data_IF_152370313167
#
_entry.id   IF_152370313167
#
_cell.length_a   1.000
_cell.length_b   1.000
_cell.length_c   1.000
_cell.angle_alpha   90.00
_cell.angle_beta   90.00
_cell.angle_gamma   90.00
#
_symmetry.space_group_name_H-M   'P 1'
#
loop_
_entity.id
_entity.type
_entity.pdbx_description
1 polymer ?
#
# COMPACT_ATOMS: atom_id res chain seq x y z
N UNK A 1 -26.96 -26.04 -28.34
CA UNK A 1 -27.61 -24.78 -27.91
C UNK A 1 -26.00 -24.34 -27.45
N UNK A 2 -25.71 -23.57 -27.77
CA UNK A 2 -24.24 -23.00 -27.15
C UNK A 2 -24.53 -21.93 -25.89
N UNK A 3 -24.11 -23.06 -24.49
CA UNK A 3 -24.47 -22.41 -23.46
C UNK A 3 -23.98 -20.80 -23.58
N UNK A 4 -24.89 -20.07 -23.04
CA UNK A 4 -23.82 -18.42 -22.83
C UNK A 4 -23.17 -18.35 -21.51
N UNK A 5 -21.65 -18.55 -21.50
CA UNK A 5 -20.88 -18.91 -20.05
C UNK A 5 -20.98 -17.92 -19.46
N UNK A 6 -20.99 -16.71 -20.07
CA UNK A 6 -21.35 -15.31 -18.79
C UNK A 6 -22.25 -15.75 -18.52
N UNK A 7 -24.00 -15.62 -19.15
CA UNK A 7 -25.16 -16.05 -18.39
C UNK A 7 -25.25 -16.73 -17.20
N UNK A 8 -24.86 -18.09 -17.62
CA UNK A 8 -24.47 -18.84 -16.73
C UNK A 8 -23.97 -18.38 -15.21
N UNK A 9 -22.57 -18.11 -15.77
CA UNK A 9 -21.57 -17.24 -14.43
C UNK A 9 -22.81 -16.03 -13.80
N UNK A 10 -23.00 -15.02 -14.28
CA UNK A 10 -23.30 -14.22 -13.78
C UNK A 10 -25.43 -14.78 -12.79
N UNK A 11 -26.14 -15.71 -13.23
CA UNK A 11 -27.27 -16.39 -12.87
C UNK A 11 -26.89 -17.27 -11.71
N UNK A 12 -25.68 -17.58 -11.36
CA UNK A 12 -25.12 -18.58 -10.82
C UNK A 12 -24.55 -17.82 -9.09
N UNK A 13 -23.64 -16.63 -9.67
CA UNK A 13 -23.38 -15.67 -8.53
C UNK A 13 -24.83 -14.98 -8.21
N UNK A 14 -25.23 -14.56 -8.96
CA UNK A 14 -27.23 -13.72 -7.97
C UNK A 14 -27.75 -15.22 -7.46
N UNK A 15 -28.18 -16.19 -7.88
CA UNK A 15 -28.21 -17.22 -6.86
C UNK A 15 -27.40 -17.75 -5.73
N UNK A 16 -26.33 -17.46 -6.04
CA UNK A 16 -25.25 -18.10 -4.79
C UNK A 16 -24.86 -16.85 -3.87
N UNK A 17 -24.59 -16.18 -4.36
CA UNK A 17 -23.39 -14.59 -3.30
C UNK A 17 -22.81 -15.10 -3.09
N UNK A 18 -22.00 -15.99 -4.02
CA UNK A 18 -20.66 -16.46 -4.46
C UNK A 18 -20.14 -15.24 -4.79
N UNK A 19 -18.42 -14.71 -4.67
CA UNK A 19 -17.77 -14.35 -5.62
C UNK A 19 -17.61 -14.45 -6.84
N UNK A 20 -17.42 -13.81 -7.76
CA UNK A 20 -17.21 -14.30 -9.34
C UNK A 20 -16.38 -14.83 -9.19
N UNK A 21 -15.04 -14.65 -9.17
CA UNK A 21 -13.84 -15.70 -8.91
C UNK A 21 -14.02 -17.43 -8.78
N UNK A 22 -14.91 -17.29 -7.44
CA UNK A 22 -14.61 -18.98 -6.50
C UNK A 22 -16.24 -19.07 -7.59
N UNK A 23 -16.93 -18.47 -8.20
CA UNK A 23 -18.11 -18.73 -8.81
C UNK A 23 -17.44 -19.14 -10.15
N UNK A 24 -16.35 -18.78 -10.94
CA UNK A 24 -15.98 -19.55 -12.14
C UNK A 24 -15.22 -20.21 -11.86
N UNK A 25 -14.71 -20.35 -11.01
CA UNK A 25 -13.68 -21.61 -10.37
C UNK A 25 -14.86 -22.52 -10.40
N UNK A 26 -15.68 -23.11 -9.57
CA UNK A 26 -16.62 -23.92 -9.43
C UNK A 26 -17.25 -24.46 -10.44
N UNK A 27 -18.26 -23.31 -11.81
CA UNK A 27 -18.37 -23.80 -12.48
C UNK A 27 -17.19 -24.33 -14.19
N UNK A 28 -16.25 -24.03 -13.87
CA UNK A 28 -15.32 -24.62 -14.77
C UNK A 28 -14.72 -25.73 -14.15
N UNK A 29 -14.71 -25.95 -13.34
CA UNK A 29 -14.38 -26.99 -12.58
C UNK A 29 -15.34 -28.18 -12.59
N UNK A 30 -16.78 -27.91 -13.14
CA UNK A 30 -17.51 -28.90 -13.12
C UNK A 30 -18.10 -28.94 -14.86
N UNK A 31 -17.34 -28.40 -15.22
CA UNK A 31 -17.79 -27.95 -17.27
C UNK A 31 -19.00 -27.51 -17.16
N UNK A 32 -19.40 -26.39 -16.75
CA UNK A 32 -20.62 -25.71 -16.27
C UNK A 32 -21.65 -26.43 -16.27
N UNK A 33 -21.25 -27.28 -15.50
CA UNK A 33 -23.02 -28.07 -14.70
C UNK A 33 -22.78 -27.35 -13.22
N UNK A 34 -24.20 -26.22 -13.39
CA UNK A 34 -24.51 -25.82 -12.53
C UNK A 34 -25.05 -26.07 -10.98
N UNK A 35 -25.57 -27.47 -11.70
CA UNK A 35 -26.03 -28.41 -10.49
C UNK A 35 -25.05 -28.73 -9.68
N UNK A 36 -23.73 -29.33 -10.41
CA UNK A 36 -22.92 -29.76 -9.49
C UNK A 36 -21.97 -28.63 -8.85
N UNK A 37 -21.63 -27.91 -9.64
CA UNK A 37 -21.41 -26.39 -8.69
C UNK A 37 -22.03 -25.69 -7.60
N UNK A 38 -23.69 -26.16 -7.73
CA UNK A 38 -24.40 -25.55 -6.27
C UNK A 38 -24.11 -26.52 -5.31
N UNK A 39 -23.84 -27.71 -5.73
CA UNK A 39 -23.61 -29.06 -4.06
C UNK A 39 -22.25 -28.82 -4.06
N UNK A 40 -21.28 -28.25 -4.62
CA UNK A 40 -19.83 -27.94 -4.14
C UNK A 40 -20.02 -26.62 -3.36
N UNK A 41 -20.27 -25.64 -3.81
CA UNK A 41 -20.16 -24.23 -3.39
C UNK A 41 -21.08 -24.18 -1.84
N UNK A 42 -22.35 -25.39 -1.72
CA UNK A 42 -23.31 -25.47 -0.35
C UNK A 42 -22.14 -26.67 0.78
N UNK A 43 -21.31 -27.08 -0.15
CA UNK A 43 -20.41 -28.34 1.06
C UNK A 43 -19.43 -26.97 1.80
N UNK A 44 -19.04 -26.16 0.82
CA UNK A 44 -17.92 -24.87 0.78
C UNK A 44 -18.33 -24.01 1.78
N UNK A 45 -19.49 -23.86 1.69
CA UNK A 45 -20.51 -23.03 3.07
C UNK A 45 -20.73 -24.20 4.27
N UNK A 46 -21.04 -25.45 4.12
CA UNK A 46 -20.97 -25.81 5.39
C UNK A 46 -19.87 -26.20 6.04
N UNK A 47 -18.52 -26.21 5.48
CA UNK A 47 -17.18 -26.31 6.02
C UNK A 47 -17.23 -25.04 6.72
N UNK A 48 -17.26 -23.73 6.38
CA UNK A 48 -17.37 -22.57 6.42
C UNK A 48 -17.91 -22.42 8.57
N UNK A 49 -19.34 -23.13 8.34
CA UNK A 49 -20.21 -23.00 9.55
C UNK A 49 -19.08 -24.12 10.38
N UNK A 50 -18.78 -25.08 10.12
CA UNK A 50 -18.81 -26.25 11.38
C UNK A 50 -17.09 -25.91 12.07
N UNK A 51 -16.17 -24.40 11.89
CA UNK A 51 -15.38 -24.08 12.42
C UNK A 51 -15.12 -23.65 13.72
N UNK A 52 -16.31 -23.14 14.79
CA UNK A 52 -16.36 -22.85 15.82
C UNK A 52 -16.20 -23.57 16.71
N UNK A 53 -14.89 -23.82 17.22
CA UNK A 53 -15.10 -24.87 18.73
C UNK A 53 -16.12 -24.38 19.73
N UNK A 54 -16.39 -25.69 20.13
CA UNK A 54 -16.98 -25.19 21.42
C UNK A 54 -16.70 -25.11 22.69
N UNK A 55 -16.68 -24.38 23.44
CA UNK A 55 -16.17 -24.24 24.90
C UNK A 55 -16.21 -25.94 25.83
N UNK A 56 -15.38 -26.02 26.26
CA UNK A 56 -15.52 -27.50 27.54
C UNK A 56 -16.35 -27.17 28.59
N UNK A 57 -17.38 -28.71 28.68
CA UNK A 57 -17.47 -28.40 29.84
C UNK A 57 -17.51 -30.18 30.30
N UNK A 58 -17.02 -30.28 31.48
CA UNK A 58 -17.34 -32.04 31.71
C UNK A 58 -18.55 -32.67 31.87
N UNK A 59 -18.20 -33.26 31.93
CA UNK A 59 -19.45 -34.75 33.04
C UNK A 59 -20.40 -35.37 32.50
N UNK A 60 -20.74 -36.23 31.49
CA UNK A 60 -21.36 -37.88 32.06
C UNK A 60 -23.12 -38.02 32.52
N UNK A 61 -23.86 -38.50 31.63
CA UNK A 61 -24.52 -39.43 32.12
C UNK A 61 -26.13 -39.95 31.49
N UNK A 62 -25.69 -40.61 30.65
CA UNK A 62 -27.05 -41.87 30.48
C UNK A 62 -28.00 -41.43 29.89
N UNK A 63 -28.86 -42.61 29.43
CA UNK A 63 -29.85 -42.47 28.51
C UNK A 63 -31.31 -43.08 28.15
N UNK A 64 -31.94 -42.54 27.26
CA UNK A 64 -33.05 -43.58 26.24
C UNK A 64 -33.99 -42.81 25.65
N UNK A 65 -34.62 -43.72 24.41
CA UNK A 65 -35.40 -43.46 23.51
C UNK A 65 -36.94 -44.30 23.50
N UNK A 66 -37.94 -44.29 22.70
CA UNK A 66 -38.79 -43.30 22.08
C UNK A 66 -39.80 -43.08 22.46
N UNK A 67 -40.87 -42.08 21.69
CA UNK A 67 -42.29 -42.36 20.75
C UNK A 67 -43.38 -41.22 20.71
N UNK A 68 -43.78 -41.58 19.75
CA UNK A 68 -44.73 -40.91 18.17
C UNK A 68 -45.71 -40.09 19.42
N UNK A 69 -46.06 -38.56 18.13
CA UNK A 69 -47.54 -38.18 18.28
C UNK A 69 -47.86 -37.20 17.12
N UNK A 70 -48.63 -37.48 16.20
CA UNK A 70 -48.66 -36.23 15.32
C UNK A 70 -49.76 -35.22 15.73
N UNK A 71 -49.53 -33.55 15.28
CA UNK A 71 -50.55 -33.30 14.87
C UNK A 71 -50.65 -31.68 15.21
N UNK A 72 -50.72 -30.61 14.44
CA UNK A 72 -51.00 -29.23 14.35
C UNK A 72 -51.48 -28.48 15.32
N UNK A 73 -50.63 -27.19 15.64
CA UNK A 73 -51.30 -26.01 15.29
C UNK A 73 -50.27 -25.04 15.87
N UNK A 74 -49.86 -23.77 15.26
CA UNK A 74 -49.86 -22.65 15.05
C UNK A 74 -49.00 -21.82 16.55
N UNK A 75 -47.87 -21.40 16.68
CA UNK A 75 -47.59 -20.24 17.68
C UNK A 75 -47.92 -19.42 18.01
N UNK A 76 -47.75 -19.49 19.41
CA UNK A 76 -47.59 -17.94 20.26
C UNK A 76 -46.31 -18.15 21.50
N UNK A 77 -45.38 -17.53 20.99
CA UNK A 77 -44.90 -16.48 22.35
C UNK A 77 -43.96 -15.58 21.48
N UNK A 78 -43.52 -15.09 22.89
CA UNK A 78 -43.48 -13.43 22.97
C UNK A 78 -41.99 -12.47 21.78
N UNK A 79 -42.70 -11.32 21.87
CA UNK A 79 -42.12 -10.56 20.95
C UNK A 79 -40.50 -10.41 21.32
N UNK A 80 -39.33 -11.12 20.58
CA UNK A 80 -38.02 -10.83 20.93
C UNK A 80 -38.01 -9.40 20.13
N UNK A 81 -36.88 -8.23 21.22
CA UNK A 81 -36.57 -7.04 20.55
C UNK A 81 -36.22 -7.04 19.26
N UNK A 82 -36.96 -6.60 17.96
CA UNK A 82 -36.41 -6.34 16.91
C UNK A 82 -35.19 -5.21 16.72
N UNK A 83 -33.72 -5.70 16.90
CA UNK A 83 -32.55 -5.20 16.57
C UNK A 83 -33.23 -4.29 14.97
N UNK A 84 -33.84 -3.06 15.22
CA UNK A 84 -33.84 -2.54 13.99
C UNK A 84 -32.43 -1.94 13.35
N UNK A 85 -32.09 -2.23 12.51
CA UNK A 85 -31.14 -2.25 11.31
C UNK A 85 -31.36 -0.61 11.38
N UNK A 86 -30.90 0.06 12.18
CA UNK A 86 -30.73 1.51 12.19
C UNK A 86 -29.43 1.82 10.89
N UNK A 87 -30.45 1.98 9.81
CA UNK A 87 -29.72 2.87 8.97
C UNK A 87 -30.32 4.03 8.96
N UNK A 88 -30.30 4.76 9.69
CA UNK A 88 -30.26 6.20 9.89
C UNK A 88 -29.58 6.65 11.19
N UNK A 89 -28.39 6.58 11.10
CA UNK A 89 -27.23 7.68 11.35
C UNK A 89 -26.89 8.54 10.07
N UNK A 90 -27.19 9.43 10.46
CA UNK A 90 -26.10 11.19 10.04
C UNK A 90 -25.34 10.41 8.77
N UNK A 91 -25.01 10.67 7.32
CA UNK A 91 -23.97 11.21 6.39
C UNK A 91 -22.75 11.54 7.02
N UNK A 92 -22.16 11.19 8.39
CA UNK A 92 -20.77 11.49 8.95
C UNK A 92 -20.01 11.38 7.36
N UNK A 93 -19.56 12.66 6.77
CA UNK A 93 -18.56 12.22 6.10
C UNK A 93 -17.34 11.52 6.51
N UNK A 94 -17.10 10.11 6.20
CA UNK A 94 -15.98 9.52 6.26
C UNK A 94 -14.59 10.26 6.12
N UNK A 95 -13.68 10.68 6.98
CA UNK A 95 -13.26 11.81 7.17
C UNK A 95 -12.15 10.97 5.96
N UNK A 96 -11.55 12.14 4.58
CA UNK A 96 -10.76 11.14 3.80
C UNK A 96 -9.27 11.31 4.70
N UNK A 97 -8.69 10.37 4.60
CA UNK A 97 -8.17 9.65 5.70
C UNK A 97 -6.69 10.21 5.77
N UNK A 98 -5.21 10.63 6.65
CA UNK A 98 -4.58 11.23 6.45
C UNK A 98 -4.03 12.87 6.22
N UNK A 99 -3.00 13.20 6.85
CA UNK A 99 -2.73 14.57 7.03
C UNK A 99 -2.73 15.99 6.13
N UNK A 100 -3.17 15.13 5.04
CA UNK A 100 -3.31 15.70 3.13
C UNK A 100 -4.63 16.10 3.12
N UNK A 101 -5.48 16.13 3.84
CA UNK A 101 -7.33 16.02 4.41
C UNK A 101 -7.20 17.05 5.17
N UNK A 102 -6.71 16.94 5.83
CA UNK A 102 -7.01 17.77 7.15
C UNK A 102 -7.08 19.08 7.28
N UNK A 103 -6.21 19.91 6.45
CA UNK A 103 -6.32 21.52 5.71
C UNK A 103 -5.63 21.57 4.62
N UNK A 104 -7.16 21.28 3.53
CA UNK A 104 -6.65 21.70 1.72
C UNK A 104 -6.36 22.89 1.93
N UNK A 105 -6.59 24.02 2.41
CA UNK A 105 -5.93 25.36 1.78
C UNK A 105 -4.40 25.00 2.63
N UNK A 106 -4.24 24.77 4.03
CA UNK A 106 -2.76 24.81 3.95
C UNK A 106 -1.73 24.07 3.61
N UNK A 107 -2.38 22.80 3.43
CA UNK A 107 -1.84 22.11 2.52
C UNK A 107 -1.35 22.45 1.05
N UNK A 108 -2.54 23.19 0.42
CA UNK A 108 -1.74 23.50 -1.09
C UNK A 108 -1.22 25.05 -0.90
N UNK A 109 -1.29 25.86 0.02
CA UNK A 109 -0.39 26.54 0.20
C UNK A 109 1.34 26.34 0.15
N UNK A 110 1.19 25.37 1.11
CA UNK A 110 2.95 24.37 1.07
C UNK A 110 3.02 23.96 0.22
N UNK A 111 2.26 22.98 -0.45
CA UNK A 111 2.74 22.41 -2.12
C UNK A 111 3.01 23.67 -2.78
N UNK A 112 2.22 25.09 -2.88
CA UNK A 112 2.80 25.90 -4.05
C UNK A 112 4.20 26.52 -3.58
N UNK A 113 4.42 26.34 -2.12
CA UNK A 113 5.92 26.84 -1.52
C UNK A 113 6.97 26.00 -2.74
N UNK A 114 6.55 25.05 -2.33
CA UNK A 114 7.32 23.83 -2.64
C UNK A 114 7.93 23.95 -4.22
N UNK A 115 6.82 24.08 -4.80
CA UNK A 115 6.78 24.45 -6.18
C UNK A 115 7.28 25.69 -6.51
N UNK A 116 6.96 26.74 -6.03
CA UNK A 116 7.66 28.31 -6.44
C UNK A 116 9.08 28.43 -6.55
N UNK A 117 9.73 27.97 -5.09
CA UNK A 117 11.05 28.03 -4.71
C UNK A 117 12.08 26.97 -5.81
N UNK A 118 11.15 25.75 -6.17
CA UNK A 118 11.67 24.54 -7.25
C UNK A 118 11.79 25.33 -8.63
N UNK A 119 11.11 26.54 -9.20
CA UNK A 119 11.09 26.56 -10.60
C UNK A 119 11.27 28.26 -10.99
N UNK A 120 12.69 28.65 -11.54
CA UNK A 120 13.00 30.19 -11.67
C UNK A 120 14.31 30.23 -12.38
N UNK A 121 15.00 29.37 -13.44
CA UNK A 121 15.77 30.03 -14.40
C UNK A 121 16.85 30.31 -13.91
N UNK A 122 17.93 29.71 -15.51
CA UNK A 122 19.20 29.82 -15.51
C UNK A 122 20.56 29.88 -14.26
N UNK A 123 21.19 28.91 -14.91
CA UNK A 123 22.35 28.42 -14.00
C UNK A 123 22.07 27.97 -12.77
N UNK A 124 23.59 26.64 -12.55
CA UNK A 124 23.29 26.15 -11.90
C UNK A 124 22.55 25.52 -10.22
N UNK A 125 21.31 26.16 -9.89
CA UNK A 125 20.92 26.48 -8.69
C UNK A 125 19.88 24.96 -8.84
N UNK A 126 19.88 24.69 -7.28
CA UNK A 126 19.23 23.39 -6.39
C UNK A 126 17.85 23.57 -6.85
N UNK A 127 17.28 22.46 -7.36
CA UNK A 127 15.77 22.81 -7.93
C UNK A 127 14.74 22.60 -6.82
N UNK A 128 15.31 22.16 -5.61
CA UNK A 128 13.98 22.29 -4.11
C UNK A 128 14.87 22.68 -3.12
N UNK A 129 13.64 23.68 -2.50
CA UNK A 129 14.57 24.40 -1.16
C UNK A 129 13.51 22.63 -0.37
N UNK A 130 14.93 21.92 0.39
CA UNK A 130 14.63 20.59 1.14
C UNK A 130 14.78 20.97 2.34
N UNK A 131 13.94 20.66 3.24
CA UNK A 131 13.86 20.54 4.79
C UNK A 131 14.82 19.37 5.47
N UNK A 132 16.10 20.19 6.26
CA UNK A 132 16.83 19.30 6.84
C UNK A 132 16.68 18.31 7.79
N UNK A 133 15.32 18.57 8.64
CA UNK A 133 14.86 17.29 9.32
C UNK A 133 13.70 16.40 8.69
N UNK A 134 13.65 15.40 9.26
CA UNK A 134 12.74 14.56 9.09
C UNK A 134 11.02 15.28 9.66
N UNK A 135 10.11 14.99 8.98
CA UNK A 135 8.51 15.18 10.01
C UNK A 135 8.82 14.41 10.80
N UNK A 136 8.05 14.82 11.84
CA UNK A 136 7.60 14.11 13.24
C UNK A 136 5.92 14.15 13.65
N UNK A 137 5.26 13.07 14.55
CA UNK A 137 4.56 13.03 14.64
C UNK A 137 4.25 13.83 16.12
N UNK A 138 3.28 14.96 16.23
CA UNK A 138 3.97 14.93 17.68
C UNK A 138 3.24 14.11 18.62
N UNK A 139 3.19 13.95 20.15
CA UNK A 139 3.55 13.10 20.93
C UNK A 139 1.76 12.45 21.49
N UNK A 140 1.09 11.57 20.48
CA UNK A 140 -0.34 11.07 20.58
C UNK A 140 0.18 10.78 22.21
N UNK A 141 0.81 10.28 23.02
CA UNK A 141 1.09 9.61 24.50
C UNK A 141 0.21 10.77 25.30
N UNK A 142 -0.04 11.99 24.80
CA UNK A 142 -0.64 13.09 25.77
C UNK A 142 -1.86 12.63 25.92
N UNK A 143 -2.21 11.90 25.02
CA UNK A 143 -4.26 12.33 24.47
C UNK A 143 -4.97 10.46 25.36
N UNK A 144 -5.72 10.67 25.74
CA UNK A 144 -6.53 9.32 26.21
C UNK A 144 -6.57 8.68 24.94
N UNK A 145 -6.44 6.65 25.33
CA UNK A 145 -6.54 5.85 24.75
C UNK A 145 -7.39 5.61 23.53
N UNK A 146 -8.48 6.06 23.66
CA UNK A 146 -10.01 6.20 22.88
C UNK A 146 -9.32 6.72 21.59
N UNK A 147 -9.03 8.12 22.27
CA UNK A 147 -8.45 8.77 20.68
C UNK A 147 -7.33 8.70 20.08
N UNK A 148 -6.55 8.22 20.86
CA UNK A 148 -4.86 8.19 20.43
C UNK A 148 -5.17 6.96 19.65
N UNK A 149 -5.86 5.48 19.80
CA UNK A 149 -5.85 4.40 19.22
C UNK A 149 -7.42 5.04 17.73
N UNK A 150 -7.80 5.99 17.92
CA UNK A 150 -8.76 6.27 16.96
C UNK A 150 -7.37 6.86 15.45
N UNK A 151 -6.83 7.99 15.90
CA UNK A 151 -5.68 8.91 15.41
C UNK A 151 -4.88 7.57 14.71
N UNK A 152 -3.99 6.97 15.78
CA UNK A 152 -3.25 5.74 14.90
C UNK A 152 -3.82 4.96 13.81
N UNK A 153 -4.87 4.48 13.95
CA UNK A 153 -5.78 4.27 12.99
C UNK A 153 -5.89 5.19 11.66
N UNK A 154 -5.80 6.22 11.89
CA UNK A 154 -6.03 7.02 10.49
C UNK A 154 -4.95 7.30 9.89
N UNK A 155 -3.60 7.54 10.55
CA UNK A 155 -2.53 7.80 10.10
C UNK A 155 -1.28 6.71 10.02
N UNK A 156 -1.18 5.69 10.91
CA UNK A 156 -0.56 4.80 10.91
C UNK A 156 -0.83 3.65 9.38
N UNK A 157 0.24 2.74 8.86
CA UNK A 157 -0.27 1.67 7.93
C UNK A 157 -0.14 1.03 8.91
N UNK A 158 -1.27 0.48 9.40
CA UNK A 158 -1.29 -1.16 10.20
C UNK A 158 -0.79 -2.10 10.43
N UNK A 159 -0.91 -2.35 8.68
CA UNK A 159 -0.65 -3.53 8.52
C UNK A 159 0.73 -4.01 7.81
N UNK A 160 1.69 -3.16 7.43
CA UNK A 160 3.15 -3.10 7.29
C UNK A 160 4.06 -2.64 8.62
N UNK A 161 3.28 -1.58 9.54
CA UNK A 161 3.81 -2.01 11.21
C UNK A 161 3.79 -3.48 11.68
N UNK A 162 2.84 -4.23 11.60
CA UNK A 162 2.66 -5.30 11.85
C UNK A 162 3.59 -6.26 11.30
N UNK A 163 3.39 -6.03 10.38
CA UNK A 163 4.25 -7.07 9.25
C UNK A 163 5.96 -6.73 9.25
N UNK A 164 6.70 -5.09 9.59
CA UNK A 164 7.50 -5.66 9.53
C UNK A 164 8.00 -5.61 11.07
N UNK A 165 7.39 -5.29 12.00
CA UNK A 165 7.77 -5.60 13.60
C UNK A 165 7.47 -7.25 13.26
N UNK A 166 6.98 -7.84 13.05
CA UNK A 166 6.96 -9.71 13.25
C UNK A 166 7.72 -9.92 12.20
N UNK A 167 8.31 -9.60 11.57
CA UNK A 167 9.31 -10.26 10.34
C UNK A 167 10.73 -9.75 11.62
N UNK A 168 10.81 -8.88 12.10
CA UNK A 168 11.93 -8.38 12.89
C UNK A 168 12.91 -7.44 12.31
N UNK A 169 12.45 -6.86 11.54
CA UNK A 169 12.81 -5.84 10.26
C UNK A 169 12.45 -4.41 10.77
N UNK A 170 11.58 -3.45 11.51
CA UNK A 170 11.14 -2.61 12.08
C UNK A 170 11.33 -2.79 13.52
N UNK A 171 11.53 -1.44 14.45
CA UNK A 171 11.87 -1.73 15.46
C UNK A 171 12.43 -2.52 16.80
N UNK A 172 12.88 -3.69 16.37
CA UNK A 172 13.59 -4.26 16.69
C UNK A 172 14.98 -3.56 17.97
N UNK A 173 15.03 -2.46 17.16
CA UNK A 173 16.33 -1.86 18.17
C UNK A 173 15.96 -0.89 18.81
N UNK A 174 14.39 -0.85 19.35
CA UNK A 174 13.91 -0.13 20.66
C UNK A 174 13.93 -1.27 21.65
N UNK A 175 14.01 -2.42 21.43
CA UNK A 175 13.94 -3.82 22.14
C UNK A 175 15.76 -3.90 22.80
N UNK A 176 16.39 -3.65 22.07
CA UNK A 176 17.87 -3.51 22.11
C UNK A 176 18.62 -2.52 23.22
N UNK A 177 18.04 -1.05 22.78
CA UNK A 177 18.77 0.38 23.13
C UNK A 177 17.36 0.88 23.48
N UNK A 178 16.77 1.07 24.88
CA UNK A 178 15.36 2.01 25.21
C UNK A 178 15.36 3.57 25.35
N UNK A 179 17.14 3.89 24.34
CA UNK A 179 16.91 5.05 24.20
C UNK A 179 16.42 5.70 22.90
N UNK A 180 16.61 4.44 21.77
CA UNK A 180 16.25 4.44 20.33
C UNK A 180 14.52 4.30 20.42
N UNK A 181 14.05 5.40 19.90
CA UNK A 181 13.02 5.88 19.29
C UNK A 181 12.34 5.01 18.02
N UNK A 182 11.07 4.60 18.53
CA UNK A 182 9.80 3.62 17.50
C UNK A 182 9.30 4.32 16.33
N UNK A 183 9.85 3.92 15.26
CA UNK A 183 9.05 4.20 14.06
C UNK A 183 7.88 4.11 13.55
N UNK A 184 7.28 4.73 12.64
CA UNK A 184 5.42 4.54 12.97
C UNK A 184 5.47 4.68 10.95
N UNK A 185 5.23 3.67 10.45
CA UNK A 185 4.48 4.05 8.45
C UNK A 185 3.55 4.71 8.67
N UNK A 186 3.80 5.93 8.20
CA UNK A 186 2.94 7.06 7.81
C UNK A 186 1.56 5.97 6.83
N UNK A 187 -0.03 6.58 6.55
CA UNK A 187 -0.48 5.59 5.48
C UNK A 187 -0.33 6.84 4.58
N UNK A 188 -0.96 5.90 3.25
CA UNK A 188 -0.04 6.49 1.94
C UNK A 188 -0.83 5.66 1.00
N UNK A 189 -1.43 6.55 0.15
CA UNK A 189 -2.16 6.51 -0.92
C UNK A 189 -2.00 5.26 -2.21
N UNK A 190 -2.49 4.62 -2.22
CA UNK A 190 -2.03 3.47 -3.59
C UNK A 190 -1.99 3.39 -4.97
N UNK A 191 -2.32 4.93 -5.63
CA UNK A 191 -2.32 5.38 -6.61
C UNK A 191 -1.13 5.02 -7.74
N UNK A 192 -0.22 4.23 -7.20
CA UNK A 192 1.21 3.94 -8.09
C UNK A 192 1.94 4.90 -7.73
N UNK A 193 2.18 5.97 -7.03
CA UNK A 193 2.35 6.82 -6.66
C UNK A 193 3.02 6.63 -5.09
N UNK A 194 3.09 5.90 -4.68
CA UNK A 194 3.02 5.69 -2.82
C UNK A 194 4.96 6.01 -2.69
N UNK A 195 5.66 5.75 -3.40
CA UNK A 195 7.41 6.26 -2.77
C UNK A 195 7.44 7.77 -3.21
N UNK A 196 6.84 8.49 -3.85
CA UNK A 196 6.89 9.88 -3.63
C UNK A 196 5.95 10.26 -2.57
N UNK A 197 4.54 9.73 -2.34
CA UNK A 197 3.75 10.14 -1.51
C UNK A 197 4.78 9.84 -0.05
N UNK A 198 5.34 8.53 -0.08
CA UNK A 198 5.88 8.42 1.55
C UNK A 198 7.41 9.40 1.45
N UNK A 199 8.36 9.61 0.19
CA UNK A 199 9.22 11.18 0.11
C UNK A 199 8.54 12.97 0.90
N UNK A 200 7.67 12.82 0.27
CA UNK A 200 6.91 13.97 0.71
C UNK A 200 6.68 13.95 1.94
N UNK A 201 5.46 12.90 2.68
CA UNK A 201 5.16 12.57 3.64
C UNK A 201 6.36 12.98 4.77
N UNK A 202 7.19 11.78 4.36
CA UNK A 202 8.50 11.99 5.51
C UNK A 202 9.10 13.18 5.63
N UNK A 203 9.17 14.75 4.39
CA UNK A 203 10.17 15.86 4.44
C UNK A 203 9.21 16.64 5.10
N UNK A 204 7.99 16.84 4.63
CA UNK A 204 7.00 17.97 4.56
C UNK A 204 5.59 17.30 5.43
N UNK A 205 5.30 16.23 5.13
CA UNK A 205 3.82 15.74 6.39
C UNK A 205 2.92 15.92 5.04
N UNK A 206 2.96 16.06 3.94
CA UNK A 206 1.90 16.12 2.76
C UNK A 206 2.20 15.04 1.49
N UNK A 207 1.11 14.70 0.71
CA UNK A 207 1.74 14.15 -0.14
C UNK A 207 1.57 14.77 -1.70
N UNK A 208 2.78 14.10 -2.89
CA UNK A 208 3.10 14.45 -3.97
C UNK A 208 1.80 14.11 -4.61
N UNK A 209 0.88 14.86 -4.38
CA UNK A 209 -0.42 15.12 -5.29
C UNK A 209 -0.25 16.29 -6.63
N UNK A 210 0.61 17.24 -6.76
CA UNK A 210 1.08 18.45 -7.67
C UNK A 210 1.79 17.35 -8.48
N UNK A 211 2.60 16.39 -8.09
CA UNK A 211 3.22 15.16 -9.33
C UNK A 211 4.70 16.29 -9.04
N UNK A 212 5.70 16.78 -7.90
CA UNK A 212 6.22 17.57 -8.48
C UNK A 212 7.76 16.63 -7.94
N UNK A 213 7.85 15.82 -7.16
CA UNK A 213 8.84 14.75 -6.88
C UNK A 213 9.06 13.96 -8.32
N UNK A 214 7.99 13.49 -8.91
CA UNK A 214 7.44 12.70 -10.12
C UNK A 214 8.00 13.44 -10.96
N UNK A 215 7.89 14.11 -11.50
CA UNK A 215 8.41 15.54 -12.62
C UNK A 215 9.93 15.27 -12.65
N UNK A 216 10.50 16.08 -11.22
CA UNK A 216 11.80 15.86 -11.17
C UNK A 216 12.41 14.34 -11.27
N UNK A 217 12.06 13.73 -10.95
CA UNK A 217 13.17 12.22 -10.77
C UNK A 217 12.77 11.58 -12.17
N UNK A 218 11.52 11.80 -12.81
CA UNK A 218 11.34 11.85 -14.96
C UNK A 218 12.65 12.99 -15.12
N UNK A 219 12.41 13.91 -15.08
CA UNK A 219 12.88 15.16 -15.83
C UNK A 219 14.95 14.67 -15.52
N UNK A 220 15.30 14.32 -13.83
CA UNK A 220 16.67 13.73 -14.06
C UNK A 220 17.21 12.49 -14.38
N UNK A 221 16.29 11.57 -15.01
CA UNK A 221 16.38 10.08 -15.77
C UNK A 221 16.38 10.59 -17.12
N UNK A 222 15.22 11.63 -17.77
CA UNK A 222 15.47 11.95 -18.96
C UNK A 222 16.60 12.83 -19.68
N UNK A 223 16.92 14.14 -19.02
CA UNK A 223 17.89 15.56 -19.40
C UNK A 223 18.77 15.98 -18.26
N UNK A 224 18.82 14.84 -17.29
CA UNK A 224 19.64 15.53 -16.09
C UNK A 224 21.15 15.30 -16.63
N UNK A 225 22.05 15.81 -15.94
CA UNK A 225 24.00 16.20 -16.57
C UNK A 225 23.86 14.94 -15.53
N UNK A 226 23.44 14.23 -14.59
CA UNK A 226 23.84 12.62 -13.73
C UNK A 226 23.42 11.82 -14.66
N UNK A 227 22.66 11.49 -15.53
CA UNK A 227 21.86 11.06 -16.13
C UNK A 227 22.54 9.38 -16.79
N UNK A 228 23.76 9.68 -17.40
CA UNK A 228 24.64 8.68 -18.36
C UNK A 228 25.91 8.00 -16.98
N UNK A 229 25.93 8.71 -15.68
CA UNK A 229 26.52 7.94 -14.75
C UNK A 229 25.27 7.45 -14.02
N UNK A 230 24.08 7.70 -13.59
CA UNK A 230 22.83 6.71 -13.45
C UNK A 230 22.94 5.89 -13.78
N UNK A 231 22.54 5.64 -15.15
CA UNK A 231 22.62 4.73 -16.27
C UNK A 231 23.35 3.58 -16.03
N UNK A 232 24.82 4.61 -16.07
CA UNK A 232 25.85 3.05 -15.62
C UNK A 232 25.66 2.00 -14.46
N UNK A 233 25.45 3.19 -13.57
CA UNK A 233 25.04 2.23 -12.16
C UNK A 233 23.80 1.18 -12.39
N UNK A 234 22.93 1.69 -12.94
CA UNK A 234 21.83 0.85 -12.75
C UNK A 234 22.01 -0.67 -14.14
N UNK A 235 22.94 -0.16 -15.20
CA UNK A 235 23.17 -1.50 -15.90
C UNK A 235 24.73 -2.07 -15.30
N UNK A 236 25.28 -1.89 -14.63
CA UNK A 236 26.36 -2.51 -13.68
C UNK A 236 25.37 -3.18 -12.88
N UNK A 237 25.01 -2.89 -11.72
CA UNK A 237 24.08 -3.80 -10.89
C UNK A 237 22.83 -4.69 -11.50
N UNK A 238 22.38 -4.45 -12.62
CA UNK A 238 21.43 -5.52 -13.24
C UNK A 238 22.20 -6.06 -13.95
N UNK A 239 23.50 -6.00 -14.65
CA UNK A 239 24.67 -6.57 -15.35
C UNK A 239 25.00 -7.88 -13.95
N UNK A 240 25.10 -7.49 -12.78
CA UNK A 240 25.52 -8.77 -11.60
C UNK A 240 24.40 -9.49 -11.92
N UNK A 241 23.27 -9.09 -11.31
CA UNK A 241 21.95 -10.00 -11.38
C UNK A 241 21.80 -10.76 -12.73
N UNK A 242 21.36 -10.63 -13.77
CA UNK A 242 21.84 -11.12 -15.08
C UNK A 242 22.38 -12.37 -15.00
N UNK A 243 23.67 -12.03 -15.00
CA UNK A 243 24.71 -13.28 -14.37
C UNK A 243 24.54 -14.50 -13.96
N UNK A 244 23.75 -14.37 -12.47
CA UNK A 244 22.83 -15.16 -11.80
C UNK A 244 22.62 -16.31 -12.87
N UNK A 245 21.53 -15.91 -13.46
CA UNK A 245 20.56 -16.71 -14.72
C UNK A 245 20.91 -17.14 -16.02
N UNK A 246 22.49 -16.51 -16.02
CA UNK A 246 22.76 -16.81 -17.16
C UNK A 246 22.77 -15.62 -18.88
N UNK A 247 21.20 -14.78 -18.20
CA UNK A 247 21.23 -13.59 -19.17
C UNK A 247 22.32 -13.06 -19.30
N UNK A 248 22.20 -12.31 -20.95
CA UNK A 248 23.26 -11.39 -21.39
C UNK A 248 22.30 -10.56 -22.49
N UNK A 249 22.23 -9.22 -21.72
CA UNK A 249 21.41 -8.29 -22.94
C UNK A 249 22.43 -7.49 -23.77
N UNK A 250 21.70 -7.90 -25.15
CA UNK A 250 22.28 -6.75 -26.48
C UNK A 250 22.16 -5.47 -25.60
N UNK A 251 22.85 -4.51 -26.79
CA UNK A 251 22.78 -2.99 -26.44
C UNK A 251 21.53 -2.51 -26.67
N UNK A 252 20.76 -3.12 -27.56
CA UNK A 252 19.47 -2.19 -27.65
C UNK A 252 18.58 -3.40 -27.29
N UNK A 253 18.76 -4.26 -26.29
CA UNK A 253 18.01 -4.66 -25.29
C UNK A 253 18.23 -3.17 -23.73
N UNK A 254 19.41 -3.58 -23.76
CA UNK A 254 19.84 -2.40 -22.53
C UNK A 254 19.60 -1.10 -23.17
N UNK A 255 19.36 -0.55 -23.86
CA UNK A 255 18.34 0.87 -24.31
C UNK A 255 17.05 0.46 -24.31
N UNK A 256 16.53 -0.68 -24.68
CA UNK A 256 14.91 -0.35 -24.07
C UNK A 256 14.37 -0.99 -23.08
N UNK A 257 15.26 -1.77 -22.27
CA UNK A 257 15.18 -1.30 -20.72
C UNK A 257 14.91 0.10 -20.06
N UNK A 258 16.35 0.59 -20.25
CA UNK A 258 16.37 1.76 -20.01
C UNK A 258 15.38 3.23 -20.03
N UNK A 259 14.59 2.48 -21.44
CA UNK A 259 13.27 3.55 -21.73
C UNK A 259 12.28 3.00 -20.87
N UNK A 260 11.76 1.39 -20.59
CA UNK A 260 10.89 1.56 -19.74
C UNK A 260 11.29 2.27 -18.82
N UNK A 261 12.00 2.23 -18.04
CA UNK A 261 12.45 2.62 -16.41
C UNK A 261 12.08 3.98 -16.57
N UNK A 262 12.16 5.29 -17.82
CA UNK A 262 12.03 6.38 -17.75
C UNK A 262 10.72 6.36 -18.27
N UNK A 263 10.07 5.53 -18.70
CA UNK A 263 8.44 5.54 -19.03
C UNK A 263 7.62 5.35 -17.70
N UNK A 264 7.81 4.62 -16.61
CA UNK A 264 7.14 4.40 -15.78
C UNK A 264 7.88 5.42 -14.63
N UNK A 265 8.64 5.78 -14.44
CA UNK A 265 9.26 7.70 -14.34
C UNK A 265 7.81 9.08 -14.46
N UNK A 266 7.12 8.44 -15.17
CA UNK A 266 6.56 9.49 -16.09
C UNK A 266 5.42 9.89 -15.40
N UNK A 267 4.84 11.15 -15.53
CA UNK A 267 3.50 11.90 -14.70
C UNK A 267 2.26 11.47 -15.50
N UNK A 268 2.15 11.02 -16.18
CA UNK A 268 1.43 10.20 -17.37
C UNK A 268 0.66 9.36 -16.56
N UNK A 269 -0.85 9.58 -16.67
CA UNK A 269 -1.61 8.49 -15.87
C UNK A 269 -2.15 7.49 -16.97
N UNK A 270 -1.27 5.90 -16.49
CA UNK A 270 -1.94 4.71 -16.73
C UNK A 270 -3.61 4.51 -17.32
N UNK A 271 -3.20 4.62 -18.84
CA UNK A 271 -5.04 4.60 -19.94
C UNK A 271 -4.97 3.33 -19.36
N UNK A 272 -6.41 3.62 -19.07
CA UNK A 272 -7.32 2.26 -19.18
C UNK A 272 -7.97 2.55 -20.06
N UNK A 273 -7.57 1.62 -20.90
CA UNK A 273 -8.23 1.14 -22.41
C UNK A 273 -9.54 0.61 -21.28
N UNK A 274 -10.75 1.36 -21.40
CA UNK A 274 -11.97 0.62 -21.53
C UNK A 274 -12.09 -0.78 -22.23
N UNK A 275 -12.05 -1.86 -21.52
CA UNK A 275 -12.77 -2.56 -22.59
C UNK A 275 -14.32 -2.79 -22.66
N UNK A 276 -14.84 -2.49 -24.04
CA UNK A 276 -15.48 -2.30 -24.82
C UNK A 276 -16.19 -0.75 -25.50
N UNK A 277 -15.58 -0.17 -26.34
CA UNK A 277 -16.97 0.06 -27.09
C UNK A 277 -18.39 1.00 -26.41
N UNK A 278 -18.00 2.16 -27.22
CA UNK A 278 -19.00 2.47 -28.13
C UNK A 278 -20.53 3.05 -26.62
N UNK A 279 -20.28 4.35 -26.95
CA UNK A 279 -21.40 5.15 -26.54
C UNK A 279 -22.18 5.18 -25.30
N UNK A 280 -22.14 5.95 -24.33
CA UNK A 280 -22.56 5.91 -23.01
C UNK A 280 -22.28 7.46 -22.50
N UNK A 281 -22.88 8.60 -23.24
CA UNK A 281 -22.83 10.14 -22.95
C UNK A 281 -22.28 10.30 -21.16
N UNK A 282 -21.46 10.81 -20.44
CA UNK A 282 -21.89 11.71 -18.91
C UNK A 282 -22.05 11.44 -17.69
N UNK A 283 -21.46 10.18 -17.35
CA UNK A 283 -20.93 10.18 -15.88
C UNK A 283 -19.65 10.32 -15.71
N UNK A 284 -18.74 11.72 -15.17
CA UNK A 284 -18.29 11.74 -15.31
C UNK A 284 -17.57 10.63 -13.38
N UNK A 285 -17.11 9.61 -13.62
CA UNK A 285 -16.44 8.80 -12.63
C UNK A 285 -15.19 9.64 -12.50
N UNK A 286 -15.23 10.22 -11.20
CA UNK A 286 -13.58 10.82 -10.64
C UNK A 286 -12.71 9.88 -10.57
N UNK A 287 -12.30 9.21 -11.47
CA UNK A 287 -11.31 8.13 -11.25
C UNK A 287 -9.98 8.88 -10.81
N UNK A 288 -9.42 8.70 -9.53
CA UNK A 288 -8.34 9.14 -9.25
C UNK A 288 -7.22 8.41 -10.00
N UNK A 289 -6.22 9.60 -10.96
CA UNK A 289 -5.30 9.27 -11.55
C UNK A 289 -4.52 7.97 -11.42
N UNK A 290 -4.40 6.80 -11.59
CA UNK A 290 -3.24 5.72 -11.52
C UNK A 290 -2.23 5.80 -12.39
N UNK A 291 -0.89 5.96 -11.25
CA UNK A 291 0.39 6.21 -12.15
C UNK A 291 1.43 4.41 -11.90
N UNK A 292 2.24 4.71 -13.11
CA UNK A 292 3.22 3.50 -12.99
C UNK A 292 4.21 3.12 -11.68
N UNK A 293 3.76 2.05 -11.23
CA UNK A 293 4.66 1.61 -9.68
C UNK A 293 6.03 1.92 -10.25
N UNK A 294 6.78 2.64 -9.35
CA UNK A 294 8.73 2.56 -9.79
C UNK A 294 9.46 1.43 -8.78
N UNK A 295 10.45 1.22 -9.21
CA UNK A 295 11.26 0.06 -9.20
C UNK A 295 12.61 0.57 -8.02
N UNK A 296 13.36 -0.30 -7.67
CA UNK A 296 14.46 0.25 -6.63
C UNK A 296 15.42 1.28 -7.63
N UNK A 297 15.61 1.21 -8.70
CA UNK A 297 16.58 2.13 -9.32
C UNK A 297 15.93 3.59 -8.86
N UNK A 298 14.38 3.58 -9.00
CA UNK A 298 13.49 4.81 -8.93
C UNK A 298 14.19 5.33 -7.76
N UNK A 299 14.12 4.73 -6.39
CA UNK A 299 14.62 5.09 -5.15
C UNK A 299 16.20 6.13 -5.27
N UNK A 300 16.81 4.97 -5.80
CA UNK A 300 18.14 5.53 -5.89
C UNK A 300 18.24 6.82 -7.07
N UNK A 301 17.44 6.94 -7.89
CA UNK A 301 17.27 8.24 -8.95
C UNK A 301 17.01 9.45 -7.70
N UNK A 302 15.61 8.81 -7.13
CA UNK A 302 15.28 9.93 -5.83
C UNK A 302 15.87 10.44 -4.51
N UNK A 303 17.44 9.87 -4.38
CA UNK A 303 18.24 10.16 -3.19
C UNK A 303 19.11 10.97 -4.49
N UNK A 304 18.89 11.14 -5.48
CA UNK A 304 19.73 12.15 -6.54
C UNK A 304 18.76 13.17 -6.08
N UNK A 305 17.71 13.18 -6.65
CA UNK A 305 16.63 14.46 -6.60
C UNK A 305 16.40 15.20 -5.44
N UNK A 306 16.41 14.59 -4.49
CA UNK A 306 16.39 15.14 -3.22
C UNK A 306 18.20 15.28 -2.73
N UNK A 307 19.04 15.24 -2.90
CA UNK A 307 20.63 15.32 -2.46
C UNK A 307 20.67 14.64 -0.50
N UNK A 308 19.65 13.78 -1.23
CA UNK A 308 19.61 13.33 0.73
C UNK A 308 19.55 11.75 0.59
N UNK A 309 20.18 10.97 1.32
CA UNK A 309 20.37 9.35 1.71
C UNK A 309 18.85 9.17 1.57
N UNK A 310 18.09 8.03 1.58
CA UNK A 310 17.12 7.34 1.87
C UNK A 310 17.46 6.29 2.40
N UNK A 311 16.88 5.85 3.34
CA UNK A 311 17.30 4.54 3.99
C UNK A 311 15.44 3.84 3.55
N UNK A 312 15.73 2.53 3.42
CA UNK A 312 14.21 1.72 2.78
C UNK A 312 14.32 0.29 3.95
N UNK A 313 13.57 0.35 5.04
CA UNK A 313 12.96 -0.91 6.12
C UNK A 313 12.03 -1.85 5.33
N UNK A 314 12.61 -3.33 4.69
CA UNK A 314 12.06 -3.85 3.96
C UNK A 314 12.38 -4.78 4.63
N UNK A 315 11.66 -6.27 4.45
CA UNK A 315 12.21 -7.65 4.34
C UNK A 315 12.77 -8.10 3.53
N UNK A 316 13.66 -8.81 3.61
CA UNK A 316 14.08 -9.31 2.49
C UNK A 316 13.97 -10.65 1.42
N UNK A 317 12.97 -11.31 2.02
CA UNK A 317 12.09 -12.30 0.69
C UNK A 317 10.85 -12.27 1.08
N UNK A 318 10.08 -12.08 -0.34
CA UNK A 318 8.53 -12.35 -0.25
C UNK A 318 8.29 -13.64 -0.18
N UNK A 319 7.56 -13.78 0.29
CA UNK A 319 6.86 -15.13 0.99
C UNK A 319 5.46 -15.81 0.21
N UNK A 320 5.36 -17.32 -0.20
CA UNK A 320 4.43 -17.40 -0.49
C UNK A 320 3.26 -18.10 0.88
N UNK A 321 2.28 -18.57 0.31
CA UNK A 321 1.12 -18.89 1.18
C UNK A 321 1.43 -19.79 1.90
N UNK A 322 2.38 -20.82 1.73
CA UNK A 322 2.80 -21.35 2.84
C UNK A 322 3.86 -21.40 3.29
N UNK A 323 4.28 -19.65 3.76
CA UNK A 323 5.31 -19.35 4.42
C UNK A 323 6.94 -19.17 4.14
N UNK A 324 7.15 -19.82 2.82
CA UNK A 324 8.27 -20.18 2.44
C UNK A 324 8.94 -19.18 1.00
N UNK A 325 10.14 -18.86 1.33
CA UNK A 325 10.35 -17.77 0.48
C UNK A 325 10.47 -18.19 -1.06
N UNK A 326 10.05 -17.00 -1.54
CA UNK A 326 9.78 -16.70 -2.90
C UNK A 326 10.48 -16.58 -3.60
N UNK A 327 10.80 -15.17 -3.56
CA UNK A 327 11.42 -14.17 -4.19
C UNK A 327 12.48 -12.95 -3.26
N UNK A 328 13.47 -12.47 -3.78
CA UNK A 328 14.12 -11.38 -3.09
C UNK A 328 13.24 -9.68 -3.32
N UNK A 329 13.24 -9.49 -2.35
CA UNK A 329 12.94 -7.74 -2.05
C UNK A 329 14.33 -7.48 -2.48
N UNK A 330 13.55 -6.25 -3.19
CA UNK A 330 14.75 -5.42 -3.90
C UNK A 330 15.50 -4.27 -3.32
N UNK A 331 13.94 -3.60 -2.57
CA UNK A 331 14.14 -2.54 -1.86
C UNK A 331 14.62 -1.99 -0.62
N UNK A 332 14.72 -3.07 0.24
CA UNK A 332 15.79 -2.86 1.21
C UNK A 332 17.30 -2.34 1.57
N UNK A 333 17.67 -1.54 2.38
CA UNK A 333 18.73 -1.01 2.05
C UNK A 333 19.07 0.76 2.15
N UNK A 334 20.04 1.24 1.73
CA UNK A 334 20.99 2.38 1.76
C UNK A 334 21.07 3.06 0.42
N UNK A 335 19.85 3.83 0.39
CA UNK A 335 20.56 5.08 -1.57
C UNK A 335 21.30 6.23 -0.65
N UNK A 336 22.38 6.08 -1.65
CA UNK A 336 22.88 7.24 -1.48
C UNK A 336 23.12 8.24 -2.88
N UNK A 337 23.39 9.56 -2.97
CA UNK A 337 23.45 10.74 -3.99
C UNK A 337 24.80 10.33 -4.80
N UNK A 338 25.30 9.56 -4.56
CA UNK A 338 26.33 9.32 -5.47
C UNK A 338 27.11 9.99 -6.55
N UNK A 339 26.44 10.37 -7.35
CA UNK A 339 26.63 11.51 -8.17
C UNK A 339 27.04 12.81 -7.83
N UNK A 340 26.81 13.10 -7.35
CA UNK A 340 26.33 14.58 -6.35
C UNK A 340 27.57 14.69 -5.04
N UNK A 341 28.19 15.54 -5.61
CA UNK A 341 29.51 15.67 -4.04
C UNK A 341 28.91 15.92 -2.95
N UNK A 342 29.31 15.34 -2.14
CA UNK A 342 28.97 15.07 -0.11
C UNK A 342 28.54 16.33 0.26
N UNK A 343 29.54 17.05 -0.06
CA UNK A 343 29.58 18.56 0.90
C UNK A 343 28.01 19.57 0.31
N UNK A 344 27.58 18.93 -1.07
CA UNK A 344 26.30 19.47 -1.79
C UNK A 344 24.64 18.52 -0.86
N UNK A 345 25.22 17.78 -0.19
CA UNK A 345 24.05 16.69 0.29
C UNK A 345 24.09 16.61 1.64
N UNK A 346 22.49 16.30 2.18
CA UNK A 346 21.86 16.73 3.43
C UNK A 346 22.38 15.59 3.58
N UNK A 347 22.89 15.32 5.06
CA UNK A 347 23.27 14.17 6.22
C UNK A 347 22.43 13.27 7.01
N UNK A 348 21.51 13.96 6.67
CA UNK A 348 20.18 13.57 7.81
C UNK A 348 19.31 12.71 6.49
N UNK A 349 19.18 11.34 6.95
CA UNK A 349 18.55 10.24 5.98
C UNK A 349 16.89 10.71 6.12
N UNK A 350 16.25 10.34 4.61
CA UNK A 350 14.85 9.83 4.43
C UNK A 350 14.54 8.28 4.91
N UNK A 351 13.63 7.81 5.75
CA UNK A 351 13.15 6.82 6.33
C UNK A 351 12.63 6.18 5.53
N UNK A 352 12.70 5.49 4.74
CA UNK A 352 11.26 4.72 4.51
C UNK A 352 10.89 3.07 4.70
N UNK A 353 9.70 2.63 4.68
CA UNK A 353 9.26 1.11 4.61
C UNK A 353 8.65 1.09 3.59
N UNK A 354 9.03 -0.45 3.27
CA UNK A 354 8.43 -1.22 2.01
C UNK A 354 7.84 -2.53 2.32
N UNK A 355 6.54 -2.51 2.07
CA UNK A 355 5.68 -3.98 2.24
C UNK A 355 4.22 -4.40 1.58
N UNK A 356 4.49 -4.89 0.52
CA UNK A 356 3.53 -5.49 -0.26
C UNK A 356 3.01 -4.38 -1.28
N UNK A 357 4.17 -4.52 -2.05
CA UNK A 357 4.24 -3.27 -3.15
C UNK A 357 3.42 -1.82 -2.68
N UNK A 358 4.06 -1.39 -1.61
CA UNK A 358 3.84 -0.18 -1.23
C UNK A 358 4.96 0.70 -0.31
N UNK A 359 4.48 1.47 -0.33
CA UNK A 359 6.13 2.47 0.50
C UNK A 359 5.57 3.58 1.50
N UNK A 360 5.60 3.17 2.72
CA UNK A 360 5.42 4.50 3.67
C UNK A 360 6.54 5.20 3.92
N UNK A 361 6.55 6.16 4.43
CA UNK A 361 7.13 7.51 5.50
C UNK A 361 7.37 6.85 6.77
N UNK A 362 8.59 6.37 7.50
CA UNK A 362 8.65 6.01 8.39
C UNK A 362 9.37 7.53 9.35
N UNK A 363 8.29 7.96 10.47
CA UNK A 363 8.48 8.81 11.06
C UNK A 363 8.83 8.48 12.56
N UNK A 364 9.30 8.99 13.68
CA UNK A 364 9.40 9.23 14.99
C UNK A 364 8.34 10.18 15.71
N UNK A 365 7.57 9.83 16.88
CA UNK A 365 7.28 10.62 17.41
C UNK A 365 7.88 11.69 18.49
N UNK A 366 7.65 13.19 18.37
CA UNK A 366 8.03 14.24 19.38
C UNK A 366 8.27 13.82 20.74
N UNK A 367 9.47 13.43 21.40
CA UNK A 367 9.99 13.37 22.51
C UNK A 367 9.58 14.71 23.20
N UNK A 368 8.89 14.66 24.08
CA UNK A 368 8.88 15.59 25.24
C UNK A 368 10.44 15.86 26.07
N UNK A 369 10.94 17.48 25.36
CA UNK A 369 12.46 17.72 25.67
C UNK A 369 12.47 17.32 26.98
N UNK A 370 13.44 16.43 27.75
CA UNK A 370 13.59 17.21 29.25
C UNK A 370 14.70 18.15 28.73
N UNK A 371 13.91 19.44 28.92
CA UNK A 371 14.82 20.61 29.50
C UNK A 371 15.67 20.62 30.89
N UNK A 372 16.76 19.39 30.22
CA UNK A 372 17.78 19.89 31.79
C UNK A 372 18.67 20.18 30.86
N UNK A 373 19.31 21.55 31.02
CA UNK A 373 20.66 22.56 30.98
C UNK A 373 20.13 23.13 29.95
N UNK A 374 19.29 24.53 30.62
CA UNK A 374 20.41 25.63 30.46
C UNK A 374 20.22 26.55 31.84
#
# INVERSE_FOLDING_TARGET
>A
MTLDMDAVLSDFVRSTGAEPGLARDLLEGKNWDVRAALSDFEQLRQVHAGNLSPPFSEGSGGPRTPEKGFSDRESTRPPRPTLQRQDDIVQEKRLSRGISHASSSIVSLARSHVSSNGGGGGSNEHPLEMPICAFQLPDLTVYNEDFRSFIERDLIEQSMLVALEQAGRLNWWASVDPTCQRLLPLATTGDGNCLLHAASLGMWGFHDRDLMLRKALYALMEKGVEKEALKRRWRWQQTQQNKESGLVYTEDEWQKEWNELIKLASSEPRMHLGTNGANCGGVESSEEPVYESLEEFHVFVLAHVLRRPIVVVADTMLRDSGGEAFAPIPFGGIYLPLEVPANQCHRSPLVLAYDQAHFSALVSMEQKENTKEQ
#
